data_IF_010539416631
#
_entry.id   IF_010539416631
#
_cell.length_a   1.000
_cell.length_b   1.000
_cell.length_c   1.000
_cell.angle_alpha   90.00
_cell.angle_beta   90.00
_cell.angle_gamma   90.00
#
_symmetry.space_group_name_H-M   'P 1'
#
loop_
_entity.id
_entity.type
_entity.pdbx_description
1 polymer ?
#
# COMPACT_ATOMS: atom_id res chain seq x y z
N UNK A 1 -7.14 -4.95 -11.47
CA UNK A 1 -7.86 -4.49 -12.15
C UNK A 1 -5.90 -3.59 -12.59
N UNK A 2 -5.54 -2.62 -11.64
CA UNK A 2 -4.43 -1.86 -11.80
C UNK A 2 -3.43 -2.74 -12.35
N UNK A 3 -2.87 -3.97 -11.94
CA UNK A 3 -1.55 -4.52 -12.71
C UNK A 3 -2.07 -4.81 -14.08
N UNK A 4 -2.89 -5.65 -14.60
CA UNK A 4 -3.34 -5.58 -15.91
C UNK A 4 -3.45 -3.90 -16.58
N UNK A 5 -3.46 -2.95 -16.01
CA UNK A 5 -3.24 -1.71 -16.95
C UNK A 5 -1.37 -1.27 -17.01
N UNK A 6 -1.36 -1.86 -15.95
CA UNK A 6 0.42 -1.65 -16.02
C UNK A 6 0.64 -2.46 -16.99
N UNK A 7 0.43 -3.64 -17.19
CA UNK A 7 1.09 -4.44 -18.37
C UNK A 7 0.72 -4.11 -19.46
N UNK A 8 -0.02 -3.41 -19.96
CA UNK A 8 -0.77 -2.86 -21.16
C UNK A 8 0.06 -1.44 -21.51
N UNK A 9 0.80 -1.11 -20.32
CA UNK A 9 1.52 0.38 -20.57
C UNK A 9 0.95 1.44 -19.99
N UNK A 10 -0.22 1.37 -19.44
CA UNK A 10 -1.41 2.79 -19.31
C UNK A 10 -1.38 3.33 -18.24
N UNK A 11 -0.76 2.83 -17.27
CA UNK A 11 -0.32 3.08 -15.48
C UNK A 11 0.67 2.85 -15.09
N UNK A 12 2.01 3.35 -14.11
CA UNK A 12 2.78 3.24 -13.44
C UNK A 12 2.42 3.12 -12.19
N UNK A 13 2.25 1.44 -11.27
CA UNK A 13 2.22 1.61 -10.69
C UNK A 13 3.26 1.95 -9.85
N UNK A 14 3.48 3.17 -8.58
CA UNK A 14 4.47 3.34 -8.07
C UNK A 14 4.80 3.17 -6.52
N UNK A 15 3.87 2.75 -5.81
CA UNK A 15 3.52 2.57 -4.45
C UNK A 15 2.03 2.20 -4.12
N UNK A 16 2.14 1.11 -3.01
CA UNK A 16 0.30 1.07 -2.85
C UNK A 16 0.17 1.12 -1.28
N UNK A 17 -0.16 1.93 -0.37
CA UNK A 17 -1.12 2.21 0.47
C UNK A 17 -1.84 1.23 1.34
N UNK A 18 -1.73 0.51 2.56
CA UNK A 18 -2.46 -0.03 3.02
C UNK A 18 -3.40 0.84 3.87
N UNK A 19 -5.09 1.13 4.14
CA UNK A 19 -5.60 1.91 4.51
C UNK A 19 -6.30 1.22 6.04
N UNK A 20 -6.21 -0.11 5.50
CA UNK A 20 -6.27 -0.81 6.90
C UNK A 20 -5.09 -2.02 7.94
N UNK A 21 -5.65 -1.65 9.13
CA UNK A 21 -4.87 -2.38 10.18
C UNK A 21 -4.84 -4.16 10.16
N UNK A 22 -5.75 -4.72 9.77
CA UNK A 22 -6.01 -6.44 9.63
C UNK A 22 -4.18 -6.90 9.61
N UNK A 23 -4.02 -7.60 10.17
CA UNK A 23 -2.64 -8.42 10.93
C UNK A 23 -1.85 -8.53 9.50
N UNK A 24 -2.38 -9.34 8.34
CA UNK A 24 -1.88 -9.88 7.12
C UNK A 24 -1.96 -8.56 6.03
N UNK A 25 -2.33 -7.64 5.95
CA UNK A 25 -2.24 -6.82 4.83
C UNK A 25 -1.35 -6.64 4.05
N UNK A 26 -0.37 -5.94 4.59
CA UNK A 26 1.11 -6.09 3.96
C UNK A 26 1.40 -6.97 3.30
N UNK A 27 1.66 -8.14 3.94
CA UNK A 27 2.37 -9.64 3.35
C UNK A 27 1.25 -10.09 2.52
N UNK A 28 -0.11 -9.72 2.28
CA UNK A 28 -0.78 -9.87 1.11
C UNK A 28 -0.76 -9.41 0.04
N UNK A 29 -0.65 -7.60 -0.17
CA UNK A 29 -0.59 -6.77 -0.60
C UNK A 29 1.23 -7.21 -1.30
N UNK A 30 2.32 -7.80 -0.86
CA UNK A 30 3.38 -8.42 -1.49
C UNK A 30 2.99 -9.65 -2.04
N UNK A 31 2.18 -10.44 -1.72
CA UNK A 31 1.87 -11.45 -2.35
C UNK A 31 0.93 -11.42 -3.91
N UNK A 32 0.16 -10.62 -3.36
CA UNK A 32 -0.72 -10.22 -4.39
C UNK A 32 0.52 -9.50 -5.57
N UNK A 33 1.44 -8.41 -5.37
CA UNK A 33 2.05 -7.69 -6.44
C UNK A 33 3.08 -9.02 -6.69
N UNK A 34 3.81 -9.86 -6.31
CA UNK A 34 4.85 -10.79 -6.64
C UNK A 34 3.96 -11.59 -7.55
N UNK A 35 2.57 -11.94 -7.80
CA UNK A 35 1.83 -12.98 -8.68
C UNK A 35 1.80 -12.15 -9.99
N UNK A 36 1.67 -10.58 -10.03
CA UNK A 36 2.34 -9.86 -10.77
C UNK A 36 3.70 -9.39 -11.60
N UNK A 37 4.25 -10.17 -10.94
CA UNK A 37 5.86 -10.05 -11.39
C UNK A 37 5.94 -8.39 -11.08
N UNK A 38 5.75 -7.36 -10.13
CA UNK A 38 5.75 -6.04 -9.27
C UNK A 38 6.77 -6.03 -7.73
N UNK A 39 7.74 -6.80 -7.87
CA UNK A 39 8.73 -7.11 -6.33
C UNK A 39 8.92 -5.72 -6.14
N UNK A 40 8.92 -4.57 -6.90
CA UNK A 40 9.40 -3.21 -6.71
C UNK A 40 8.58 -2.09 -6.10
N UNK A 41 7.53 -2.69 -6.31
CA UNK A 41 6.38 -1.49 -5.70
C UNK A 41 6.60 -1.79 -4.06
N UNK A 42 7.11 -0.30 -3.94
CA UNK A 42 7.06 -0.11 -2.28
C UNK A 42 5.43 -0.34 -1.72
N UNK A 43 5.21 -0.71 -0.41
CA UNK A 43 4.00 -0.44 0.16
C UNK A 43 4.29 0.09 2.06
N UNK A 44 3.53 0.41 1.68
CA UNK A 44 3.18 1.68 3.09
C UNK A 44 1.89 1.37 3.94
N UNK A 45 2.06 1.06 5.02
CA UNK A 45 0.61 0.99 6.16
C UNK A 45 0.42 2.13 6.69
N UNK A 46 -0.76 2.32 6.85
CA UNK A 46 -1.57 3.19 7.74
C UNK A 46 -0.72 2.81 9.61
N UNK A 47 -0.06 3.40 10.36
CA UNK A 47 0.10 3.92 11.63
C UNK A 47 -0.09 4.14 12.34
N UNK A 48 -1.65 4.96 11.85
CA UNK A 48 -2.81 5.80 12.76
C UNK A 48 -3.66 4.75 14.11
N UNK A 49 -3.79 4.27 14.93
CA UNK A 49 -4.06 3.75 16.30
C UNK A 49 -5.86 3.61 16.08
N UNK A 50 -6.37 5.06 15.26
CA UNK A 50 -7.65 5.22 14.91
C UNK A 50 -8.25 4.59 13.18
N UNK A 51 -6.87 4.20 12.55
CA UNK A 51 -7.63 3.48 11.42
C UNK A 51 -8.14 2.43 11.66
N UNK A 52 -9.57 2.10 10.83
CA UNK A 52 -9.93 1.12 10.73
C UNK A 52 -8.99 -0.41 10.78
N UNK A 53 -9.94 -1.12 11.49
CA UNK A 53 -8.97 -2.46 12.03
C UNK A 53 -10.38 -3.61 11.63
N UNK A 54 -10.38 -4.11 10.47
CA UNK A 54 -10.91 -5.42 9.97
C UNK A 54 -10.82 -6.43 11.22
N UNK A 55 -11.76 -7.61 10.81
CA UNK A 55 -11.62 -8.50 12.07
C UNK A 55 -10.44 -9.54 11.01
N UNK A 56 -10.32 -10.49 12.20
CA UNK A 56 -8.93 -10.80 12.42
C UNK A 56 -8.98 -12.59 10.95
N UNK A 57 -10.45 -12.67 11.18
CA UNK A 57 -11.00 -14.03 10.66
C UNK A 57 -11.62 -14.17 9.08
N UNK A 58 -10.93 -12.95 8.16
CA UNK A 58 -11.00 -12.70 6.85
C UNK A 58 -10.74 -14.17 5.87
N UNK A 59 -11.54 -14.69 5.13
CA UNK A 59 -11.61 -15.95 4.49
C UNK A 59 -10.45 -15.90 2.81
N UNK A 60 -10.80 -14.88 2.65
CA UNK A 60 -9.82 -14.57 1.20
C UNK A 60 -7.95 -14.21 1.28
N UNK A 61 -7.96 -12.93 2.49
CA UNK A 61 -6.61 -13.07 2.89
C UNK A 61 -6.01 -13.82 3.41
N UNK A 62 -6.05 -15.06 4.29
CA UNK A 62 -6.34 -15.72 4.57
C UNK A 62 -5.44 -17.21 3.63
N UNK A 63 -6.46 -17.26 2.80
CA UNK A 63 -6.40 -17.86 1.55
C UNK A 63 -4.67 -17.72 0.88
N UNK A 64 -4.57 -16.45 0.76
CA UNK A 64 -3.36 -15.82 0.05
C UNK A 64 -2.62 -16.06 0.45
N UNK A 65 -2.16 -15.72 1.92
CA UNK A 65 -1.24 -15.77 2.79
C UNK A 65 -0.96 -17.48 3.21
N UNK A 66 -1.63 -18.58 3.09
CA UNK A 66 -1.81 -19.75 2.95
C UNK A 66 -0.92 -20.12 1.55
N UNK A 67 -1.35 -19.90 0.61
CA UNK A 67 -1.22 -20.52 -0.43
C UNK A 67 -0.13 -19.66 -1.59
N UNK A 68 0.31 -18.13 -1.20
CA UNK A 68 1.28 -17.68 -1.96
C UNK A 68 2.60 -17.08 -1.38
N UNK A 69 3.20 -17.12 -1.98
CA UNK A 69 4.68 -16.75 -1.41
C UNK A 69 4.81 -15.18 -1.46
N UNK A 70 5.13 -14.97 -0.40
CA UNK A 70 5.41 -13.29 0.22
C UNK A 70 6.69 -12.84 0.96
N UNK A 71 8.03 -13.59 0.71
CA UNK A 71 9.31 -13.56 1.66
C UNK A 71 9.63 -11.91 2.09
N UNK A 72 9.35 -10.86 1.29
CA UNK A 72 9.48 -9.48 1.29
C UNK A 72 9.37 -8.57 2.91
N UNK A 73 7.45 -9.03 2.83
CA UNK A 73 7.04 -8.79 4.09
C UNK A 73 6.43 -9.52 4.89
N UNK A 74 6.39 -10.38 6.10
CA UNK A 74 6.19 -11.31 6.68
C UNK A 74 5.25 -10.35 7.96
N UNK A 75 5.47 -9.41 8.23
CA UNK A 75 4.31 -8.61 9.15
C UNK A 75 4.18 -7.33 8.54
N UNK A 76 3.01 -7.00 9.50
CA UNK A 76 2.49 -5.13 9.00
C UNK A 76 3.93 -4.58 9.35
N UNK A 77 4.27 -4.29 10.33
CA UNK A 77 5.34 -3.50 11.24
C UNK A 77 6.78 -3.53 10.30
N UNK A 78 6.94 -4.19 9.40
CA UNK A 78 7.81 -4.31 8.26
C UNK A 78 7.45 -3.12 7.18
N UNK A 79 6.22 -3.11 6.85
CA UNK A 79 6.10 -2.06 6.07
C UNK A 79 6.30 0.21 6.61
N UNK A 80 6.70 0.71 5.97
CA UNK A 80 7.54 1.95 6.46
C UNK A 80 5.36 2.24 6.77
N UNK A 81 5.44 3.76 7.09
CA UNK A 81 4.27 4.61 7.45
C UNK A 81 3.53 4.96 6.01
N UNK A 82 2.85 4.97 5.67
CA UNK A 82 1.91 5.20 4.53
C UNK A 82 2.39 6.60 4.35
N UNK A 83 2.40 7.90 4.99
CA UNK A 83 1.92 9.47 5.08
C UNK A 83 3.68 9.24 4.52
N UNK A 84 4.23 8.54 5.02
CA UNK A 84 6.05 8.81 4.89
C UNK A 84 6.11 8.21 3.71
N UNK A 85 5.88 7.22 2.90
CA UNK A 85 5.97 6.86 1.80
C UNK A 85 5.11 7.98 0.57
N UNK A 86 4.18 8.42 1.24
CA UNK A 86 3.22 9.64 0.22
C UNK A 86 4.01 10.46 0.13
N UNK A 87 5.08 11.32 0.95
CA UNK A 87 5.30 12.71 0.55
C UNK A 87 6.86 12.18 -0.05
N UNK A 88 7.23 10.94 0.40
CA UNK A 88 8.85 10.51 -0.28
C UNK A 88 8.32 10.70 -1.86
N UNK A 89 6.96 9.83 -2.48
CA UNK A 89 6.55 9.82 -3.76
C UNK A 89 6.28 11.19 -4.51
N UNK A 90 5.59 12.09 -3.74
CA UNK A 90 4.93 12.98 -3.92
C UNK A 90 6.57 13.94 -4.74
N UNK A 91 7.25 14.33 -3.50
CA UNK A 91 8.58 15.36 -3.48
C UNK A 91 9.48 14.58 -4.36
N UNK A 92 9.30 13.31 -4.96
CA UNK A 92 10.34 12.66 -5.85
C UNK A 92 9.34 12.01 -7.17
N UNK A 93 8.01 13.04 -7.56
CA UNK A 93 7.47 12.95 -8.57
C UNK A 93 7.59 14.85 -9.38
N UNK A 94 7.18 14.67 -10.64
CA UNK A 94 7.23 15.57 -11.61
C UNK A 94 5.54 16.38 -10.69
N UNK A 95 5.87 17.50 -10.90
CA UNK A 95 4.71 18.05 -10.68
C UNK A 95 3.19 17.63 -11.75
N UNK A 96 2.00 17.32 -11.11
CA UNK A 96 0.91 16.87 -11.94
C UNK A 96 1.16 15.53 -12.73
N UNK A 97 2.15 14.83 -12.08
CA UNK A 97 2.34 13.36 -12.95
C UNK A 97 1.51 12.26 -11.98
N UNK A 98 0.94 12.15 -10.60
CA UNK A 98 1.29 11.59 -9.97
C UNK A 98 -0.57 11.60 -9.64
N UNK A 99 -1.43 10.63 -9.47
CA UNK A 99 -2.76 10.30 -9.54
C UNK A 99 -3.19 9.27 -8.49
N UNK A 100 -3.52 10.02 -7.00
CA UNK A 100 -3.93 9.16 -6.05
C UNK A 100 -5.07 8.37 -6.53
N UNK A 101 -5.07 6.65 -6.37
CA UNK A 101 -6.60 6.04 -6.36
C UNK A 101 -6.79 5.56 -4.92
N UNK A 102 -7.72 6.17 -4.13
CA UNK A 102 -7.96 5.32 -2.91
C UNK A 102 -9.38 4.82 -3.21
N UNK A 103 -8.62 3.77 -2.52
CA UNK A 103 -10.07 2.54 -2.30
C UNK A 103 -10.07 1.99 -1.07
N UNK A 104 -11.54 2.22 -0.22
CA UNK A 104 -12.25 2.01 0.88
C UNK A 104 -11.27 3.34 1.96
N UNK A 105 -11.05 3.79 2.84
CA UNK A 105 -11.06 4.86 3.93
C UNK A 105 -9.94 5.78 3.69
N UNK A 106 -10.00 7.11 3.84
CA UNK A 106 -9.50 7.57 4.05
C UNK A 106 -8.34 8.45 4.92
N UNK A 107 -8.67 7.86 6.02
CA UNK A 107 -7.44 8.07 6.92
C UNK A 107 -6.15 8.13 6.85
N UNK A 108 -5.62 7.71 5.71
CA UNK A 108 -3.75 7.66 4.99
C UNK A 108 -4.01 9.10 4.45
N UNK A 109 -5.15 9.55 3.36
CA UNK A 109 -5.24 10.79 3.08
C UNK A 109 -5.31 12.05 3.86
N UNK A 110 -6.90 11.48 5.22
CA UNK A 110 -6.53 13.03 5.52
C UNK A 110 -5.27 13.37 6.31
N UNK A 111 -4.58 12.06 6.98
CA UNK A 111 -3.36 12.49 7.57
C UNK A 111 -2.28 12.92 6.45
N UNK A 112 -1.81 13.04 5.40
CA UNK A 112 -1.33 13.18 4.60
C UNK A 112 -1.40 14.74 4.42
N UNK A 113 -2.86 15.24 4.19
CA UNK A 113 -2.93 16.50 4.16
C UNK A 113 -2.97 17.22 5.33
N UNK A 114 -3.44 16.73 6.41
CA UNK A 114 -2.98 17.09 7.32
C UNK A 114 -0.81 17.51 7.71
N UNK A 115 -0.33 16.70 7.13
CA UNK A 115 1.04 16.75 7.80
C UNK A 115 1.33 17.89 7.57
N UNK A 116 2.73 18.40 7.94
CA UNK A 116 3.68 19.35 7.82
C UNK A 116 4.23 19.59 6.42
N UNK A 117 5.51 20.57 6.37
CA UNK A 117 6.44 20.52 5.50
C UNK A 117 7.09 19.45 5.46
N UNK A 118 7.50 18.89 4.11
CA UNK A 118 8.29 17.45 4.10
C UNK A 118 9.97 17.75 4.56
N UNK A 119 10.35 16.51 4.75
CA UNK A 119 11.95 16.22 4.70
C UNK A 119 12.87 16.39 3.14
N UNK A 120 12.12 16.13 1.98
CA UNK A 120 12.31 15.55 0.96
C UNK A 120 12.55 16.34 -0.12
#
# INVERSE_FOLDING_TARGET
MMHSYADQNRTHIRAIMANDRYEGIVPVIEAINRYFNRTDIQIGMTKDPNAYKSDENLSWPDFVLKNYPHPMYQRNDEAENAVTLYRRMLATSSDNSVVILSIGFFTNLANLLDSVEDEY
#
